data_IF_274231119562
#
_entry.id   IF_274231119562
#
_cell.length_a   1.000
_cell.length_b   1.000
_cell.length_c   1.000
_cell.angle_alpha   90.00
_cell.angle_beta   90.00
_cell.angle_gamma   90.00
#
_symmetry.space_group_name_H-M   'P 1'
#
loop_
_entity.id
_entity.type
_entity.pdbx_description
1 polymer ?
#
# COMPACT_ATOMS: atom_id res chain seq x y z
N UNK A 1 -44.82 19.00 -32.93
CA UNK A 1 -43.91 18.38 -32.50
C UNK A 1 -42.55 18.85 -32.68
N UNK A 2 -41.75 19.65 -31.33
CA UNK A 2 -40.32 20.20 -32.13
C UNK A 2 -39.43 19.11 -31.57
N UNK A 3 -37.88 19.81 -32.36
CA UNK A 3 -37.12 18.85 -32.35
C UNK A 3 -36.47 17.83 -31.01
N UNK A 4 -36.72 18.63 -30.07
CA UNK A 4 -36.43 17.97 -28.82
C UNK A 4 -37.16 16.77 -28.37
N UNK A 5 -38.62 16.79 -28.65
CA UNK A 5 -39.74 16.04 -28.19
C UNK A 5 -39.55 14.95 -29.41
N UNK A 6 -39.40 15.12 -31.02
CA UNK A 6 -39.18 14.37 -31.56
C UNK A 6 -37.95 13.23 -31.30
N UNK A 7 -36.87 13.68 -30.85
CA UNK A 7 -36.00 13.09 -30.60
C UNK A 7 -36.43 12.11 -29.64
N UNK A 8 -36.57 12.79 -28.24
CA UNK A 8 -37.02 12.14 -26.85
C UNK A 8 -37.91 10.54 -27.38
N UNK A 9 -39.22 11.33 -28.37
CA UNK A 9 -40.05 10.28 -28.89
C UNK A 9 -39.60 8.86 -29.65
N UNK A 10 -38.04 8.78 -30.16
CA UNK A 10 -37.58 8.04 -30.84
C UNK A 10 -36.46 7.06 -30.05
N UNK A 11 -36.13 7.76 -28.92
CA UNK A 11 -35.43 7.37 -27.89
C UNK A 11 -36.32 6.87 -27.06
N UNK A 12 -37.21 7.22 -26.49
CA UNK A 12 -38.27 6.12 -25.85
C UNK A 12 -38.99 4.98 -26.76
N UNK A 13 -38.65 5.11 -28.02
CA UNK A 13 -39.52 3.76 -28.73
C UNK A 13 -38.03 2.76 -29.21
N UNK A 14 -36.99 3.16 -28.00
CA UNK A 14 -35.73 2.50 -28.48
C UNK A 14 -35.04 2.51 -29.81
N UNK A 15 -35.36 3.56 -30.58
CA UNK A 15 -33.99 3.61 -31.80
C UNK A 15 -32.78 4.30 -31.06
N UNK A 16 -32.10 3.69 -31.56
CA UNK A 16 -30.19 4.04 -31.30
C UNK A 16 -30.19 5.61 -32.01
N UNK A 17 -29.31 6.32 -31.23
CA UNK A 17 -29.64 7.78 -31.24
C UNK A 17 -28.67 8.25 -32.59
N UNK A 18 -28.22 7.39 -33.60
CA UNK A 18 -27.47 7.82 -34.25
C UNK A 18 -28.58 7.90 -35.62
N UNK A 19 -29.79 6.86 -35.41
CA UNK A 19 -30.63 6.80 -36.95
C UNK A 19 -31.40 7.94 -35.89
N UNK A 20 -32.00 8.16 -34.84
CA UNK A 20 -32.83 9.21 -34.01
C UNK A 20 -32.51 10.53 -35.02
N UNK A 21 -31.21 10.74 -34.68
CA UNK A 21 -30.67 12.13 -35.34
C UNK A 21 -30.85 12.26 -36.92
N UNK A 22 -30.41 11.26 -37.36
CA UNK A 22 -30.71 11.29 -39.22
C UNK A 22 -32.20 11.48 -39.21
N UNK A 23 -33.32 10.56 -38.63
CA UNK A 23 -34.80 10.69 -38.62
C UNK A 23 -34.77 12.01 -38.64
N UNK A 24 -34.76 12.52 -37.48
CA UNK A 24 -35.43 14.21 -36.61
C UNK A 24 -34.44 14.80 -37.87
N UNK A 25 -33.33 14.63 -38.50
CA UNK A 25 -32.97 15.62 -39.29
C UNK A 25 -33.87 15.78 -40.61
N UNK A 26 -33.94 14.27 -41.12
CA UNK A 26 -35.07 14.17 -41.95
C UNK A 26 -36.70 14.63 -42.00
N UNK A 27 -37.23 14.91 -41.05
CA UNK A 27 -38.52 15.33 -40.56
C UNK A 27 -38.15 16.60 -40.63
N UNK A 28 -37.10 17.56 -40.10
CA UNK A 28 -37.13 18.74 -40.48
C UNK A 28 -37.23 18.74 -41.95
N UNK A 29 -36.31 18.42 -42.75
CA UNK A 29 -36.37 18.72 -44.01
C UNK A 29 -37.28 18.50 -44.55
N UNK A 30 -38.57 17.24 -44.61
CA UNK A 30 -39.80 16.87 -44.77
C UNK A 30 -40.85 18.26 -44.20
N UNK A 31 -40.46 18.90 -42.96
CA UNK A 31 -41.58 19.89 -42.43
C UNK A 31 -42.35 19.13 -41.49
N UNK A 32 -42.68 18.05 -41.22
CA UNK A 32 -42.96 17.19 -40.30
C UNK A 32 -42.57 17.54 -39.01
N UNK A 33 -41.74 18.00 -38.59
CA UNK A 33 -41.46 19.12 -37.72
C UNK A 33 -41.02 20.26 -37.53
N UNK A 34 -41.02 21.27 -36.22
CA UNK A 34 -40.43 22.29 -36.59
C UNK A 34 -39.43 22.72 -35.47
N UNK A 35 -38.49 23.70 -36.21
CA UNK A 35 -37.10 23.79 -35.40
C UNK A 35 -37.75 25.18 -34.42
N UNK A 36 -38.02 25.04 -33.29
CA UNK A 36 -37.82 25.63 -32.07
C UNK A 36 -36.14 26.57 -31.42
N UNK A 37 -36.19 27.46 -32.24
CA UNK A 37 -35.04 28.51 -31.94
C UNK A 37 -35.25 29.40 -30.48
N UNK A 38 -34.35 28.81 -29.63
CA UNK A 38 -34.52 29.80 -28.47
C UNK A 38 -34.83 30.91 -28.11
N UNK A 39 -35.95 30.49 -27.14
CA UNK A 39 -36.67 31.47 -26.19
C UNK A 39 -37.73 30.97 -25.48
N UNK A 40 -37.69 29.45 -24.54
CA UNK A 40 -38.84 29.29 -24.34
C UNK A 40 -38.81 28.01 -23.35
N UNK A 41 -38.83 28.09 -22.22
CA UNK A 41 -39.12 26.64 -21.15
C UNK A 41 -39.09 25.48 -21.90
N UNK A 42 -37.90 25.10 -21.98
CA UNK A 42 -37.80 23.30 -22.94
C UNK A 42 -38.80 22.55 -22.13
N UNK A 43 -39.48 21.99 -22.83
CA UNK A 43 -40.81 21.32 -22.38
C UNK A 43 -40.17 20.03 -22.96
N UNK A 44 -39.83 19.27 -21.86
CA UNK A 44 -39.03 18.20 -21.67
C UNK A 44 -40.54 17.01 -21.73
N UNK A 45 -40.58 16.19 -22.95
CA UNK A 45 -41.81 15.57 -22.74
C UNK A 45 -42.96 15.39 -24.07
N UNK A 46 -42.98 14.64 -25.13
CA UNK A 46 -44.34 14.75 -26.13
C UNK A 46 -45.94 14.14 -25.73
N UNK A 47 -46.19 15.21 -26.10
CA UNK A 47 -47.80 14.55 -26.19
C UNK A 47 -47.82 14.77 -27.09
N UNK A 48 -47.97 13.36 -27.99
CA UNK A 48 -48.77 12.91 -29.35
C UNK A 48 -50.69 13.06 -29.28
N UNK A 49 -51.05 13.56 -30.08
CA UNK A 49 -52.67 14.17 -30.15
C UNK A 49 -53.05 12.80 -30.44
N UNK A 50 -52.36 12.19 -31.47
CA UNK A 50 -53.55 10.56 -32.25
C UNK A 50 -52.05 9.50 -32.41
N UNK A 51 -53.26 8.05 -31.94
CA UNK A 51 -52.20 6.93 -32.07
C UNK A 51 -51.91 6.60 -32.99
N UNK A 52 -52.74 7.12 -34.19
CA UNK A 52 -52.35 7.13 -35.60
C UNK A 52 -50.96 7.22 -36.24
N UNK A 53 -51.23 8.59 -35.84
CA UNK A 53 -50.14 9.75 -36.05
C UNK A 53 -48.65 9.26 -35.23
N UNK A 54 -49.08 8.39 -34.69
CA UNK A 54 -48.00 8.22 -33.31
C UNK A 54 -47.30 6.22 -34.07
N UNK A 55 -47.71 5.84 -34.92
CA UNK A 55 -47.90 4.88 -35.48
C UNK A 55 -46.81 5.35 -36.64
N UNK A 56 -47.85 6.21 -37.34
CA UNK A 56 -47.23 6.15 -38.73
C UNK A 56 -45.95 7.19 -38.69
N UNK A 57 -45.48 7.62 -37.08
CA UNK A 57 -44.30 8.41 -37.24
C UNK A 57 -42.84 7.07 -36.67
N UNK A 58 -43.45 6.05 -36.10
CA UNK A 58 -42.44 5.00 -35.97
C UNK A 58 -42.20 4.16 -37.16
N UNK A 59 -42.99 3.66 -38.02
CA UNK A 59 -43.10 3.67 -39.27
C UNK A 59 -41.91 3.87 -39.96
N UNK A 60 -42.26 5.29 -40.37
CA UNK A 60 -41.64 6.15 -40.77
C UNK A 60 -39.98 6.04 -40.59
N UNK A 61 -39.53 6.34 -38.76
CA UNK A 61 -38.42 6.07 -38.05
C UNK A 61 -37.80 4.50 -38.62
N UNK A 62 -38.73 3.38 -38.90
CA UNK A 62 -37.93 2.41 -39.44
C UNK A 62 -38.19 1.29 -38.62
N UNK A 63 -39.46 1.31 -37.70
CA UNK A 63 -39.83 0.83 -36.90
C UNK A 63 -40.67 -0.68 -37.36
N UNK A 64 -41.00 -1.35 -37.28
CA UNK A 64 -41.96 -2.65 -37.51
C UNK A 64 -43.35 -2.60 -37.13
N UNK A 65 -44.33 -2.76 -37.63
CA UNK A 65 -45.82 -2.56 -37.17
C UNK A 65 -46.27 -3.01 -36.21
N UNK A 66 -45.55 -4.26 -35.81
CA UNK A 66 -45.69 -4.79 -34.43
C UNK A 66 -44.94 -4.02 -33.34
N UNK A 67 -43.60 -3.91 -33.70
CA UNK A 67 -43.13 -2.81 -32.31
C UNK A 67 -43.75 -1.66 -32.25
N UNK A 68 -43.76 -0.95 -33.30
CA UNK A 68 -44.82 0.62 -32.74
C UNK A 68 -45.66 0.41 -32.34
N UNK A 69 -46.89 -0.70 -32.69
CA UNK A 69 -48.10 -0.77 -31.79
C UNK A 69 -47.47 -1.27 -30.61
N UNK A 70 -46.42 -1.99 -30.14
CA UNK A 70 -46.77 -2.37 -28.88
C UNK A 70 -45.88 -0.86 -28.18
N UNK A 71 -44.99 -0.32 -29.03
CA UNK A 71 -44.67 0.99 -28.49
C UNK A 71 -45.82 1.97 -27.58
N UNK A 72 -46.52 2.01 -28.61
CA UNK A 72 -47.98 3.12 -28.93
C UNK A 72 -48.87 2.50 -27.29
N UNK A 73 -48.95 0.95 -27.34
CA UNK A 73 -49.67 0.90 -26.58
C UNK A 73 -49.37 0.67 -25.27
N UNK A 74 -47.59 0.69 -24.99
CA UNK A 74 -46.98 1.33 -23.56
C UNK A 74 -47.05 2.71 -23.24
N UNK A 75 -47.08 3.57 -24.44
CA UNK A 75 -47.46 5.21 -23.70
C UNK A 75 -48.70 5.82 -23.77
N UNK A 76 -49.64 4.67 -24.34
CA UNK A 76 -51.17 4.78 -23.79
C UNK A 76 -51.41 4.46 -22.44
N UNK A 77 -50.55 3.22 -21.80
CA UNK A 77 -50.55 2.83 -20.56
C UNK A 77 -49.73 4.11 -19.67
N UNK A 78 -48.90 4.53 -19.92
CA UNK A 78 -48.27 5.57 -19.24
C UNK A 78 -48.76 6.76 -19.31
N UNK A 79 -49.96 7.41 -19.83
CA UNK A 79 -50.54 8.61 -20.28
C UNK A 79 -49.99 9.64 -20.83
N UNK A 80 -48.77 9.19 -21.97
CA UNK A 80 -48.04 9.98 -22.57
C UNK A 80 -48.92 10.25 -24.35
N UNK A 81 -50.07 9.46 -24.64
CA UNK A 81 -50.90 10.06 -25.86
C UNK A 81 -52.06 10.40 -25.29
N UNK A 82 -52.94 11.12 -25.33
CA UNK A 82 -54.20 12.04 -25.47
C UNK A 82 -54.47 10.73 -26.22
N UNK A 83 -55.71 10.59 -25.89
CA UNK A 83 -56.90 9.93 -26.75
C UNK A 83 -57.87 10.86 -27.12
N UNK A 84 -57.46 11.70 -27.87
CA UNK A 84 -59.02 12.46 -28.37
C UNK A 84 -60.02 12.23 -29.18
N UNK A 85 -60.88 11.80 -28.10
CA UNK A 85 -62.53 10.82 -28.56
C UNK A 85 -63.46 11.86 -29.68
N UNK A 86 -62.57 11.88 -30.82
CA UNK A 86 -63.31 12.19 -31.73
C UNK A 86 -63.76 10.80 -32.66
N UNK A 87 -65.31 11.36 -32.05
CA UNK A 87 -66.31 10.65 -33.12
C UNK A 87 -65.95 10.17 -34.46
N UNK A 88 -65.51 8.71 -34.54
CA UNK A 88 -65.83 7.94 -35.63
C UNK A 88 -65.55 6.56 -35.50
N UNK A 89 -66.73 5.93 -35.51
CA UNK A 89 -66.53 4.10 -35.13
C UNK A 89 -65.24 3.28 -36.01
N UNK A 90 -64.28 3.69 -35.74
CA UNK A 90 -63.60 2.39 -36.38
C UNK A 90 -63.41 1.05 -35.49
N UNK A 91 -64.20 0.35 -35.52
CA UNK A 91 -63.88 -1.40 -34.81
C UNK A 91 -62.70 -1.68 -35.29
N UNK A 92 -61.92 -1.59 -33.85
CA UNK A 92 -60.34 -3.05 -33.71
C UNK A 92 -61.12 -3.75 -32.87
N UNK A 93 -61.56 -4.60 -32.90
CA UNK A 93 -61.81 -5.68 -32.22
C UNK A 93 -60.50 -6.34 -31.50
N UNK A 94 -59.95 -5.83 -30.24
CA UNK A 94 -59.14 -5.92 -28.95
C UNK A 94 -60.09 -6.10 -27.99
N UNK A 95 -60.69 -7.02 -27.78
CA UNK A 95 -61.41 -7.37 -26.49
C UNK A 95 -59.80 -8.24 -25.46
N UNK A 96 -59.12 -7.52 -24.44
CA UNK A 96 -58.45 -7.77 -23.74
C UNK A 96 -59.08 -8.23 -22.54
N UNK A 97 -59.42 -9.47 -22.20
CA UNK A 97 -59.81 -9.96 -20.83
C UNK A 97 -59.04 -9.81 -19.86
N UNK A 98 -59.05 -8.34 -19.47
CA UNK A 98 -58.12 -7.57 -18.43
C UNK A 98 -57.69 -8.11 -17.54
N UNK A 99 -58.79 -9.06 -16.76
CA UNK A 99 -58.60 -10.09 -15.49
C UNK A 99 -57.85 -11.17 -15.48
N UNK A 100 -57.52 -12.05 -16.77
CA UNK A 100 -56.82 -13.47 -16.39
C UNK A 100 -55.77 -12.85 -16.63
N UNK A 101 -55.25 -11.94 -18.06
CA UNK A 101 -53.57 -11.68 -18.10
C UNK A 101 -53.35 -11.02 -17.02
N UNK A 102 -53.43 -10.40 -15.73
CA UNK A 102 -53.41 -9.28 -14.91
C UNK A 102 -52.54 -10.57 -13.66
N UNK A 103 -53.82 -11.75 -13.46
CA UNK A 103 -53.87 -12.47 -12.49
C UNK A 103 -52.51 -13.50 -12.95
N UNK A 104 -52.11 -14.03 -13.82
CA UNK A 104 -51.37 -14.56 -14.84
C UNK A 104 -50.05 -13.96 -14.64
N UNK A 105 -50.12 -12.30 -14.96
CA UNK A 105 -49.08 -11.71 -14.72
C UNK A 105 -48.55 -11.28 -13.29
N UNK A 106 -49.18 -11.26 -12.24
CA UNK A 106 -48.88 -11.19 -10.90
C UNK A 106 -48.20 -12.48 -10.33
N UNK A 107 -49.08 -13.90 -10.74
CA UNK A 107 -48.55 -14.81 -10.18
C UNK A 107 -47.60 -15.47 -11.09
N UNK A 108 -46.93 -14.98 -12.30
CA UNK A 108 -45.34 -15.42 -12.78
C UNK A 108 -44.72 -14.11 -11.69
N UNK A 109 -44.66 -12.85 -11.63
CA UNK A 109 -43.74 -11.66 -11.19
C UNK A 109 -43.57 -12.27 -10.38
N UNK A 110 -44.70 -12.36 -9.07
CA UNK A 110 -44.14 -12.32 -7.70
C UNK A 110 -43.16 -13.75 -7.32
N UNK A 111 -43.54 -15.04 -8.32
CA UNK A 111 -42.58 -16.42 -7.98
C UNK A 111 -41.41 -16.00 -8.31
N UNK A 112 -40.98 -15.11 -9.27
CA UNK A 112 -39.58 -15.03 -9.76
C UNK A 112 -39.50 -13.86 -8.73
N UNK A 113 -40.01 -12.89 -7.86
CA UNK A 113 -39.48 -12.01 -6.88
C UNK A 113 -39.40 -12.81 -5.56
N UNK A 114 -40.12 -13.68 -5.13
CA UNK A 114 -39.84 -14.59 -4.00
C UNK A 114 -38.95 -15.62 -4.36
N UNK A 115 -38.59 -16.37 -5.76
CA UNK A 115 -37.00 -16.65 -6.07
C UNK A 115 -35.72 -15.75 -5.80
N UNK A 116 -36.00 -14.70 -6.01
CA UNK A 116 -35.09 -13.54 -6.37
C UNK A 116 -35.00 -12.97 -4.46
N UNK A 117 -35.77 -13.18 -4.05
CA UNK A 117 -35.63 -12.95 -2.35
C UNK A 117 -34.86 -13.86 -1.63
N UNK A 118 -35.50 -14.82 -2.13
CA UNK A 118 -34.72 -16.27 -1.47
C UNK A 118 -33.16 -16.42 -1.73
N UNK A 119 -32.60 -16.16 -2.85
CA UNK A 119 -31.22 -15.86 -3.40
C UNK A 119 -30.50 -14.74 -2.65
N UNK A 120 -31.29 -13.52 -2.64
CA UNK A 120 -30.67 -12.72 -1.97
C UNK A 120 -30.65 -12.77 -0.43
N UNK A 121 -31.40 -13.54 0.22
CA UNK A 121 -31.86 -14.11 1.57
C UNK A 121 -30.42 -15.35 1.67
N UNK A 122 -29.92 -15.91 1.27
CA UNK A 122 -29.11 -16.45 1.13
C UNK A 122 -27.61 -16.52 1.04
N UNK A 123 -28.06 -15.23 0.07
CA UNK A 123 -26.42 -14.74 -0.05
C UNK A 123 -26.18 -13.60 1.29
N UNK A 124 -27.03 -13.18 1.87
CA UNK A 124 -26.83 -12.28 2.79
C UNK A 124 -26.83 -13.21 4.20
N UNK A 125 -27.31 -14.55 4.71
CA UNK A 125 -26.91 -15.68 5.24
C UNK A 125 -25.43 -15.95 4.98
N UNK A 126 -25.09 -16.15 3.83
CA UNK A 126 -23.69 -16.71 3.62
C UNK A 126 -22.39 -15.64 3.70
N UNK A 127 -22.73 -14.18 3.51
CA UNK A 127 -21.92 -13.09 3.94
C UNK A 127 -22.05 -12.64 5.07
N UNK A 128 -22.90 -13.24 6.03
CA UNK A 128 -23.11 -13.05 7.77
C UNK A 128 -21.69 -13.69 8.55
N UNK A 129 -22.03 -15.05 7.94
CA UNK A 129 -21.28 -16.32 8.27
C UNK A 129 -19.56 -15.92 7.45
N UNK A 130 -19.39 -15.37 6.71
CA UNK A 130 -18.35 -14.86 6.69
C UNK A 130 -17.68 -14.15 7.12
N UNK A 131 -18.86 -12.84 7.42
CA UNK A 131 -18.08 -11.79 8.58
C UNK A 131 -17.84 -12.06 10.06
N UNK A 132 -18.46 -13.04 10.11
CA UNK A 132 -18.40 -13.61 11.56
C UNK A 132 -17.42 -14.13 11.49
N UNK A 133 -16.72 -15.37 11.08
CA UNK A 133 -15.64 -15.75 10.69
C UNK A 133 -14.44 -14.53 10.94
N UNK A 134 -14.26 -13.64 10.47
CA UNK A 134 -13.78 -12.52 10.23
C UNK A 134 -13.62 -11.80 11.17
N UNK A 135 -14.30 -11.50 12.57
CA UNK A 135 -14.48 -11.06 13.24
C UNK A 135 -14.02 -11.74 14.62
N UNK A 136 -14.32 -13.44 14.81
CA UNK A 136 -12.94 -13.80 15.53
C UNK A 136 -11.58 -13.96 15.17
N UNK A 137 -10.89 -14.23 13.73
CA UNK A 137 -9.85 -14.01 13.13
C UNK A 137 -9.21 -12.80 13.75
N UNK A 138 -9.83 -11.59 13.73
CA UNK A 138 -9.90 -10.49 14.30
C UNK A 138 -9.65 -10.14 15.68
N UNK A 139 -10.43 -10.59 16.60
CA UNK A 139 -10.45 -11.01 17.58
C UNK A 139 -9.14 -12.16 17.96
N UNK A 140 -9.19 -12.82 17.64
CA UNK A 140 -7.88 -14.30 17.98
C UNK A 140 -6.53 -13.35 17.86
N UNK A 141 -6.58 -12.38 16.21
CA UNK A 141 -5.26 -11.84 15.92
C UNK A 141 -4.29 -10.89 17.25
N UNK A 142 -5.60 -9.90 17.75
CA UNK A 142 -6.11 -8.91 18.59
C UNK A 142 -4.96 -9.79 19.52
N UNK A 143 -6.11 -10.58 20.38
CA UNK A 143 -5.57 -11.41 22.06
C UNK A 143 -4.02 -11.80 21.48
N UNK A 144 -3.78 -12.04 20.33
CA UNK A 144 -2.20 -12.31 20.12
C UNK A 144 -1.44 -11.26 19.90
N UNK A 145 -1.96 -10.54 20.29
CA UNK A 145 -1.15 -9.07 19.78
C UNK A 145 -0.76 -8.39 20.95
N UNK A 146 -1.66 -8.75 22.06
CA UNK A 146 -1.74 -8.17 23.29
C UNK A 146 -0.88 -9.07 24.19
N UNK A 147 -0.66 -10.35 24.39
CA UNK A 147 0.22 -11.30 24.63
C UNK A 147 1.40 -10.90 23.80
N UNK A 148 1.91 -10.97 22.89
CA UNK A 148 3.15 -10.84 22.37
C UNK A 148 3.60 -8.97 23.31
N UNK A 149 2.82 -7.84 22.85
CA UNK A 149 3.14 -6.42 23.73
C UNK A 149 3.77 -6.55 25.24
N UNK A 150 2.62 -7.76 25.65
CA UNK A 150 3.03 -8.08 27.06
C UNK A 150 4.18 -8.65 27.58
N UNK A 151 4.84 -9.79 27.10
CA UNK A 151 5.49 -10.45 26.76
C UNK A 151 7.03 -9.60 26.30
N UNK A 152 6.98 -8.33 25.57
CA UNK A 152 7.92 -7.68 25.20
C UNK A 152 8.19 -6.68 26.25
N UNK A 153 7.02 -5.94 26.95
CA UNK A 153 7.12 -5.08 28.11
C UNK A 153 7.83 -5.79 29.66
N UNK A 154 7.85 -7.18 29.67
CA UNK A 154 8.30 -7.99 30.11
C UNK A 154 9.35 -8.49 30.67
N UNK A 155 10.13 -8.55 29.30
CA UNK A 155 11.73 -8.86 28.57
C UNK A 155 11.99 -7.18 28.86
N UNK A 156 11.77 -5.80 28.17
CA UNK A 156 11.95 -4.79 28.56
C UNK A 156 12.44 -3.90 29.92
N UNK A 157 11.56 -4.61 30.80
CA UNK A 157 11.62 -4.27 32.38
C UNK A 157 13.18 -5.14 33.15
N UNK A 158 13.27 -6.35 32.41
CA UNK A 158 13.99 -6.96 33.14
C UNK A 158 15.31 -6.49 32.17
N UNK A 159 15.61 -6.12 30.79
CA UNK A 159 16.78 -5.71 30.22
C UNK A 159 17.34 -4.65 30.75
N UNK A 160 16.12 -3.62 31.43
CA UNK A 160 16.59 -1.96 32.14
C UNK A 160 17.14 -2.19 33.12
N UNK A 161 16.36 -3.27 33.78
CA UNK A 161 17.43 -3.84 35.09
C UNK A 161 18.78 -4.15 35.06
N UNK A 162 19.03 -5.08 34.23
CA UNK A 162 20.52 -5.41 33.64
C UNK A 162 20.86 -4.32 33.78
N UNK A 163 20.81 -3.61 32.49
CA UNK A 163 21.81 -2.54 32.16
C UNK A 163 21.91 -1.58 33.33
N UNK A 164 20.93 -1.24 34.53
CA UNK A 164 21.17 -0.57 35.55
C UNK A 164 22.89 -1.13 36.12
N UNK A 165 22.38 -2.56 36.65
CA UNK A 165 23.28 -3.29 37.68
C UNK A 165 24.70 -3.39 36.87
N UNK A 166 24.71 -3.64 35.45
CA UNK A 166 25.86 -3.33 34.72
C UNK A 166 26.49 -2.14 34.52
N UNK A 167 25.73 -0.90 34.84
CA UNK A 167 26.33 0.35 34.87
C UNK A 167 26.83 0.24 36.52
N UNK A 168 25.94 -0.15 37.43
CA UNK A 168 27.13 -0.21 38.65
C UNK A 168 28.00 -0.57 39.01
N UNK A 169 28.06 -1.64 38.19
CA UNK A 169 29.11 -2.75 38.27
C UNK A 169 30.52 -1.97 37.64
N UNK A 170 30.42 -1.53 36.72
CA UNK A 170 31.01 -0.59 35.99
C UNK A 170 31.58 0.36 36.34
N UNK A 171 30.74 1.52 37.16
CA UNK A 171 31.53 2.45 37.71
C UNK A 171 32.13 1.56 39.11
N UNK A 172 31.63 0.80 39.76
CA UNK A 172 32.52 0.17 40.93
C UNK A 172 33.90 -0.29 40.09
N UNK A 173 34.14 -1.13 39.30
CA UNK A 173 35.10 -1.04 38.52
C UNK A 173 36.36 0.06 38.10
N UNK A 174 35.43 1.02 37.72
CA UNK A 174 35.77 2.31 37.49
C UNK A 174 36.81 3.16 38.67
N UNK A 175 36.04 3.06 39.92
CA UNK A 175 36.38 3.48 40.90
C UNK A 175 37.48 2.61 41.48
N UNK A 176 37.16 1.52 41.28
CA UNK A 176 38.33 0.64 42.29
C UNK A 176 39.96 0.39 41.26
N UNK A 177 39.99 0.56 39.93
CA UNK A 177 40.71 0.99 39.29
C UNK A 177 41.24 2.42 39.15
N UNK A 178 40.32 3.57 39.78
CA UNK A 178 41.29 4.78 39.93
C UNK A 178 41.71 4.89 41.61
N UNK A 179 41.32 3.96 42.24
CA UNK A 179 41.81 4.02 43.55
C UNK A 179 43.37 3.26 43.12
N UNK A 180 43.70 1.89 42.42
CA UNK A 180 44.58 1.19 42.20
C UNK A 180 45.87 2.18 41.32
N UNK A 181 45.20 2.98 40.68
CA UNK A 181 46.12 4.03 40.07
C UNK A 181 47.04 4.75 41.15
N UNK A 182 45.85 5.21 42.07
CA UNK A 182 46.51 6.04 42.60
C UNK A 182 47.45 5.69 43.65
N UNK A 183 47.36 4.49 44.33
CA UNK A 183 47.62 4.03 45.06
C UNK A 183 49.77 3.17 44.31
N UNK A 184 49.41 2.67 43.09
CA UNK A 184 51.03 2.82 42.09
C UNK A 184 51.48 3.84 42.17
N UNK A 185 50.94 4.94 41.82
CA UNK A 185 51.56 6.48 41.89
C UNK A 185 52.46 6.62 43.02
N UNK A 186 51.93 6.47 44.24
CA UNK A 186 52.17 6.15 45.60
C UNK A 186 53.67 5.63 45.95
N UNK A 187 53.35 4.26 45.54
CA UNK A 187 54.24 3.01 45.59
C UNK A 187 55.26 4.04 44.35
N UNK A 188 55.35 4.09 43.26
CA UNK A 188 56.30 4.62 42.32
C UNK A 188 56.69 6.12 42.85
N UNK A 189 56.45 6.74 43.66
CA UNK A 189 56.61 8.32 43.97
C UNK A 189 57.51 7.94 45.36
N UNK A 190 56.80 6.66 46.55
CA UNK A 190 58.05 6.55 47.47
C UNK A 190 59.44 5.60 47.01
N UNK A 191 59.38 4.65 45.66
CA UNK A 191 59.97 4.27 45.03
C UNK A 191 61.23 5.11 44.72
N UNK A 192 60.64 6.38 44.17
CA UNK A 192 61.67 7.05 43.27
C UNK A 192 62.41 8.02 44.44
N UNK A 193 61.62 8.24 45.60
CA UNK A 193 62.90 8.64 46.86
C UNK A 193 63.96 7.90 47.70
N UNK A 194 63.49 6.49 47.39
CA UNK A 194 64.55 5.51 47.51
C UNK A 194 66.19 5.27 46.68
N UNK A 195 65.98 5.80 45.54
CA UNK A 195 66.57 5.69 44.61
C UNK A 195 67.45 6.60 43.90
N UNK A 196 68.65 7.77 44.86
CA UNK A 196 69.14 8.42 44.01
C UNK A 196 69.45 7.91 42.87
N UNK A 197 69.20 8.74 42.05
CA UNK A 197 69.10 8.87 40.19
C UNK A 197 70.51 8.67 39.81
N UNK A 198 70.94 7.45 39.62
CA UNK A 198 72.22 6.97 38.83
C UNK A 198 71.20 7.11 36.91
N UNK A 199 71.73 8.11 36.50
CA UNK A 199 71.47 9.03 34.89
C UNK A 199 71.34 7.43 34.26
N UNK A 200 70.41 6.95 34.09
CA UNK A 200 70.92 5.20 32.66
C UNK A 200 71.27 6.24 31.34
N UNK A 201 72.90 6.12 31.31
CA UNK A 201 73.11 6.24 30.36
C UNK A 201 72.11 5.31 28.90
N UNK A 202 71.68 5.52 28.31
CA UNK A 202 70.34 4.59 27.39
C UNK A 202 71.82 4.03 26.60
N UNK A 203 72.19 3.06 26.89
CA UNK A 203 73.20 2.22 26.49
C UNK A 203 72.04 0.98 25.27
N UNK A 204 72.35 1.20 24.04
CA UNK A 204 71.41 0.62 23.16
C UNK A 204 71.87 -0.27 22.54
N UNK A 205 71.71 -1.53 24.00
CA UNK A 205 71.67 -2.72 24.00
C UNK A 205 70.22 -3.40 23.16
N UNK A 206 70.38 -3.84 21.76
CA UNK A 206 69.25 -4.38 21.09
C UNK A 206 68.11 -5.82 21.79
N UNK A 207 69.07 -6.27 22.04
CA UNK A 207 69.19 -7.70 22.79
C UNK A 207 68.10 -7.79 23.97
N UNK A 208 68.72 -6.71 25.18
CA UNK A 208 68.06 -6.27 25.95
C UNK A 208 66.69 -5.97 26.13
N UNK A 209 66.20 -4.94 24.89
CA UNK A 209 65.10 -4.83 24.38
C UNK A 209 64.26 -5.62 23.94
N UNK A 210 64.29 -7.09 23.31
CA UNK A 210 63.89 -7.83 23.33
C UNK A 210 63.67 -8.70 24.09
N UNK A 211 64.16 -9.02 25.20
CA UNK A 211 64.31 -9.70 26.27
C UNK A 211 65.73 -10.95 26.47
N UNK A 212 66.45 -10.70 25.22
CA UNK A 212 67.42 -11.58 25.02
C UNK A 212 68.67 -11.37 25.78
N UNK A 213 69.28 -12.45 26.13
CA UNK A 213 71.02 -12.16 27.10
C UNK A 213 71.46 -11.83 26.01
N UNK A 214 72.67 -11.06 26.83
CA UNK A 214 73.75 -9.87 26.24
C UNK A 214 74.68 -11.13 25.47
N UNK A 215 74.31 -12.26 25.66
CA UNK A 215 75.56 -13.49 24.63
C UNK A 215 74.26 -13.58 23.11
N UNK A 216 73.54 -13.09 22.57
CA UNK A 216 72.49 -13.53 21.89
C UNK A 216 72.84 -13.04 20.07
N UNK A 217 73.15 -14.06 19.33
CA UNK A 217 73.36 -13.47 18.04
C UNK A 217 72.93 -12.65 17.42
N UNK A 218 73.57 -11.88 16.40
CA UNK A 218 72.64 -10.51 15.39
C UNK A 218 71.16 -11.42 15.03
N UNK A 219 71.44 -12.64 14.42
CA UNK A 219 70.66 -13.12 13.51
C UNK A 219 69.39 -13.97 14.27
N UNK A 220 69.63 -14.19 15.57
CA UNK A 220 68.41 -14.27 16.66
C UNK A 220 67.73 -13.25 16.90
N UNK A 221 68.74 -11.56 17.12
CA UNK A 221 68.07 -10.64 17.09
C UNK A 221 67.21 -10.07 15.73
N UNK A 222 67.45 -10.39 14.56
CA UNK A 222 66.91 -9.90 13.62
C UNK A 222 65.77 -10.88 13.41
N UNK A 223 65.57 -12.11 13.22
CA UNK A 223 64.50 -13.17 13.54
C UNK A 223 63.26 -12.19 13.96
N UNK A 224 63.64 -12.41 15.23
CA UNK A 224 62.80 -11.81 16.42
C UNK A 224 62.17 -10.25 15.85
N UNK A 225 62.83 -9.57 15.54
CA UNK A 225 62.40 -7.98 15.39
C UNK A 225 61.73 -8.28 14.16
N UNK A 226 61.75 -9.48 12.92
CA UNK A 226 60.98 -9.71 11.69
C UNK A 226 59.52 -10.48 12.33
N UNK A 227 59.52 -11.21 13.52
CA UNK A 227 58.29 -12.05 13.90
C UNK A 227 57.87 -11.07 14.28
N UNK A 228 58.34 -9.62 15.27
CA UNK A 228 57.85 -8.63 15.50
C UNK A 228 56.62 -7.96 15.13
N UNK A 229 57.39 -7.30 13.62
CA UNK A 229 57.05 -6.86 12.63
C UNK A 229 56.24 -7.91 11.54
N UNK A 230 56.27 -8.82 11.77
CA UNK A 230 54.46 -9.63 11.44
C UNK A 230 53.27 -9.69 12.37
N UNK A 231 53.54 -9.35 13.24
CA UNK A 231 52.28 -9.42 14.45
C UNK A 231 52.10 -8.52 14.25
N UNK A 232 52.64 -7.11 14.48
CA UNK A 232 52.13 -6.30 14.57
C UNK A 232 51.85 -5.53 13.03
N UNK A 233 51.89 -5.89 12.41
CA UNK A 233 51.41 -5.22 11.13
C UNK A 233 49.99 -4.82 10.91
N UNK A 234 49.81 -4.01 10.78
CA UNK A 234 48.52 -3.28 10.53
C UNK A 234 47.20 -4.53 9.58
N UNK A 235 47.98 -4.81 8.69
CA UNK A 235 47.43 -5.55 7.46
C UNK A 235 46.95 -6.97 7.68
N UNK A 236 47.60 -7.50 9.63
CA UNK A 236 47.08 -8.40 9.99
C UNK A 236 46.41 -8.41 11.48
N UNK A 237 45.57 -7.39 11.35
CA UNK A 237 45.23 -6.44 12.57
C UNK A 237 45.86 -6.27 13.28
N UNK A 238 46.99 -6.07 13.35
CA UNK A 238 47.89 -5.71 14.37
C UNK A 238 48.01 -3.65 14.36
N UNK A 239 48.69 -3.05 15.82
CA UNK A 239 48.35 -2.00 15.92
C UNK A 239 49.47 -1.02 15.09
N UNK A 240 49.13 0.17 14.03
CA UNK A 240 50.06 0.35 13.29
C UNK A 240 50.71 1.36 13.98
N UNK A 241 50.37 2.41 14.97
CA UNK A 241 51.99 2.56 15.75
C UNK A 241 53.01 2.39 16.21
N UNK A 242 52.61 1.18 16.82
CA UNK A 242 53.38 -0.19 17.59
C UNK A 242 53.94 -0.90 16.42
N UNK A 243 53.76 -0.93 15.01
CA UNK A 243 54.82 -1.15 14.15
C UNK A 243 55.27 -0.39 13.45
N UNK A 244 55.49 0.54 13.56
CA UNK A 244 55.71 2.14 12.94
C UNK A 244 57.17 1.75 14.08
N UNK A 245 56.82 2.38 15.56
CA UNK A 245 58.06 1.63 16.42
C UNK A 245 58.96 1.02 15.96
N UNK A 246 58.10 -0.27 16.27
CA UNK A 246 59.48 -1.55 16.11
C UNK A 246 59.84 -1.73 14.76
N UNK A 247 59.83 -0.78 13.68
CA UNK A 247 60.33 -1.12 11.92
C UNK A 247 61.47 0.02 12.42
N UNK A 248 61.24 1.23 13.09
CA UNK A 248 62.28 2.34 13.35
C UNK A 248 63.29 1.96 14.10
N UNK A 249 63.14 0.71 15.41
CA UNK A 249 63.91 0.07 16.09
C UNK A 249 64.79 -0.97 14.92
N UNK A 250 64.31 -1.54 14.36
CA UNK A 250 64.38 -2.42 13.65
C UNK A 250 65.54 -2.07 12.54
N UNK A 251 65.56 -0.91 12.08
CA UNK A 251 66.31 0.13 10.82
C UNK A 251 67.25 0.27 11.85
N UNK A 252 67.27 0.79 12.87
CA UNK A 252 68.20 1.32 13.62
C UNK A 252 69.21 -0.37 13.87
N UNK A 253 68.73 -0.77 14.36
CA UNK A 253 69.48 -2.17 14.49
C UNK A 253 69.93 -2.54 13.19
N UNK A 254 69.94 -2.55 12.27
CA UNK A 254 70.05 -3.03 10.84
C UNK A 254 71.31 -2.13 10.17
N UNK A 255 70.94 -0.83 10.87
CA UNK A 255 72.13 -0.19 10.73
C UNK A 255 73.15 -0.21 11.12
N UNK A 256 73.03 -0.42 12.55
CA UNK A 256 74.18 -0.53 13.57
C UNK A 256 75.32 -1.91 13.23
N UNK A 257 74.55 -2.92 12.61
CA UNK A 257 75.11 -4.29 12.38
C UNK A 257 75.88 -3.98 10.99
N UNK A 258 75.33 -2.82 10.19
CA UNK A 258 75.72 -2.81 8.88
C UNK A 258 77.22 -1.67 8.68
N UNK A 259 77.12 -1.00 9.68
CA UNK A 259 78.13 -0.05 9.99
C UNK A 259 79.42 -0.52 10.80
N UNK A 260 79.26 -2.00 10.83
CA UNK A 260 80.57 -3.05 11.80
C UNK A 260 81.00 -3.84 10.99
#
# INVERSE_FOLDING_TARGET
>A
MNTDQAFDLLKDAGIKESIGIQTVRRWLREGKIKYEGGKGNRKSGYIIDDIDQAIELLKDAGLTESISVQTVRRWLGEGKIKYEEANEKRKTEYIINDTTTKLLINDRIDQNMDEIIHRLKSKIQAQDKYIEGMEELHENAKQSIIQQRDKLKKELVILKNEVSILQNASNDLLKENMELRYELRNLKESKKENYHFTTITQSKNYSKKLGFSKMATNKEVLSEYKGLLKITHPDHGGNAKLFHYIKTDYENFRNSIKGK
#
